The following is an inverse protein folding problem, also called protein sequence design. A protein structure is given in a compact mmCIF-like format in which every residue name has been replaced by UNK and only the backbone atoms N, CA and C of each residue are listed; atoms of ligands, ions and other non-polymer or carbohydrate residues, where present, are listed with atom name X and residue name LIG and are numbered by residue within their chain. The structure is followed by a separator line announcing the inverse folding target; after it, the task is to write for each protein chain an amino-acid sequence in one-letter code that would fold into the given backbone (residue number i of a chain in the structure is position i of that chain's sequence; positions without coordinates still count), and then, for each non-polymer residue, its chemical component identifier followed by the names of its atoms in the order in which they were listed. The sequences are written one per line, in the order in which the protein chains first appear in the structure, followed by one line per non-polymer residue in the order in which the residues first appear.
data_IF_711787704111
#
_entry.id   IF_711787704111
#
_cell.length_a   1.000
_cell.length_b   1.000
_cell.length_c   1.000
_cell.angle_alpha   90.00
_cell.angle_beta   90.00
_cell.angle_gamma   90.00
#
_symmetry.space_group_name_H-M   'P 1'
#
loop_
_entity.id
_entity.type
_entity.pdbx_description
1 polymer ?
#
# COMPACT_ATOMS: atom_id res chain seq x y z
N UNK A 1 -8.87 -14.11 -97.99
CA UNK A 1 -9.09 -14.17 -96.35
C UNK A 1 -8.04 -14.70 -96.10
N UNK A 2 -7.23 -14.06 -95.13
CA UNK A 2 -5.98 -14.65 -94.33
C UNK A 2 -6.47 -16.28 -93.89
N UNK A 3 -5.96 -17.65 -94.14
CA UNK A 3 -6.34 -18.86 -93.41
C UNK A 3 -5.15 -18.56 -92.10
N UNK A 4 -4.21 -17.81 -91.88
CA UNK A 4 -3.37 -17.93 -90.65
C UNK A 4 -3.91 -17.32 -89.70
N UNK A 5 -5.17 -15.86 -89.57
CA UNK A 5 -5.97 -15.21 -88.86
C UNK A 5 -7.05 -15.78 -88.42
N UNK A 6 -7.70 -16.79 -89.14
CA UNK A 6 -8.70 -17.65 -88.66
C UNK A 6 -8.16 -19.12 -88.11
N UNK A 7 -7.13 -19.50 -87.91
CA UNK A 7 -6.19 -20.38 -86.99
C UNK A 7 -6.04 -20.49 -85.91
N UNK A 8 -5.44 -18.75 -85.85
CA UNK A 8 -5.22 -18.23 -84.78
C UNK A 8 -6.51 -17.64 -83.61
N UNK A 9 -7.38 -17.43 -84.30
CA UNK A 9 -8.78 -16.96 -83.58
C UNK A 9 -9.21 -18.24 -82.88
N UNK A 10 -9.75 -19.68 -83.81
CA UNK A 10 -9.89 -20.57 -83.00
C UNK A 10 -9.28 -21.65 -82.24
N UNK A 11 -7.92 -21.14 -82.21
CA UNK A 11 -6.83 -21.89 -81.12
C UNK A 11 -7.08 -20.46 -79.82
N UNK A 12 -7.19 -19.29 -80.16
CA UNK A 12 -7.33 -18.24 -78.64
C UNK A 12 -8.75 -19.31 -78.31
N UNK A 13 -9.72 -19.10 -78.83
CA UNK A 13 -10.99 -19.40 -78.80
C UNK A 13 -10.76 -20.80 -78.07
N UNK A 14 -10.40 -21.97 -78.37
CA UNK A 14 -9.96 -23.08 -78.02
C UNK A 14 -9.35 -22.76 -76.65
N UNK A 15 -8.26 -22.02 -76.32
CA UNK A 15 -7.88 -21.55 -75.16
C UNK A 15 -8.66 -21.03 -74.28
N UNK A 16 -9.56 -20.24 -74.42
CA UNK A 16 -10.24 -19.26 -73.89
C UNK A 16 -11.32 -20.71 -73.09
N UNK A 17 -11.84 -21.49 -73.58
CA UNK A 17 -12.69 -22.46 -73.58
C UNK A 17 -12.39 -23.09 -72.21
N UNK A 18 -11.17 -23.42 -72.59
CA UNK A 18 -10.79 -24.46 -71.22
C UNK A 18 -10.57 -23.99 -69.93
N UNK A 19 -9.48 -22.14 -69.95
CA UNK A 19 -8.98 -21.46 -68.58
C UNK A 19 -10.55 -21.12 -68.10
N UNK A 20 -11.82 -20.85 -69.06
CA UNK A 20 -13.13 -20.80 -68.17
C UNK A 20 -13.74 -21.56 -67.52
N UNK A 21 -13.52 -23.12 -67.99
CA UNK A 21 -14.08 -24.33 -67.77
C UNK A 21 -12.91 -24.61 -66.29
N UNK A 22 -11.80 -24.30 -66.31
CA UNK A 22 -11.06 -24.59 -65.15
C UNK A 22 -11.36 -23.37 -64.10
N UNK A 23 -11.67 -22.45 -64.39
CA UNK A 23 -12.12 -21.23 -63.42
C UNK A 23 -13.50 -21.43 -62.91
N UNK A 24 -14.50 -22.22 -63.69
CA UNK A 24 -15.85 -22.13 -63.29
C UNK A 24 -15.65 -23.88 -62.04
N UNK A 25 -14.94 -24.66 -62.63
CA UNK A 25 -14.77 -25.71 -61.62
C UNK A 25 -14.27 -25.57 -60.65
N UNK A 26 -13.16 -24.55 -59.96
CA UNK A 26 -12.80 -24.04 -59.07
C UNK A 26 -13.78 -23.26 -58.22
N UNK A 27 -14.58 -22.39 -59.06
CA UNK A 27 -15.70 -21.03 -58.41
C UNK A 27 -16.86 -22.63 -57.93
N UNK A 28 -17.12 -23.72 -58.01
CA UNK A 28 -17.64 -24.17 -57.67
C UNK A 28 -17.19 -24.97 -56.12
N UNK A 29 -15.94 -25.47 -56.49
CA UNK A 29 -15.70 -26.16 -55.42
C UNK A 29 -15.14 -24.99 -54.18
N UNK A 30 -14.60 -23.65 -54.57
CA UNK A 30 -14.66 -22.11 -53.28
C UNK A 30 -16.25 -22.08 -52.94
N UNK A 31 -17.38 -22.39 -53.99
CA UNK A 31 -18.60 -22.00 -53.11
C UNK A 31 -18.75 -23.01 -52.28
N UNK A 32 -18.52 -24.00 -52.37
CA UNK A 32 -19.19 -25.25 -51.65
C UNK A 32 -18.21 -25.44 -50.44
N UNK A 33 -17.10 -25.03 -50.18
CA UNK A 33 -15.93 -24.67 -48.92
C UNK A 33 -16.62 -23.17 -48.21
N UNK A 34 -16.95 -22.31 -49.10
CA UNK A 34 -18.27 -20.97 -48.44
C UNK A 34 -19.69 -21.43 -47.63
N UNK A 35 -20.13 -22.39 -48.52
CA UNK A 35 -21.18 -22.90 -47.35
C UNK A 35 -21.19 -23.82 -46.42
N UNK A 36 -19.89 -24.66 -46.96
CA UNK A 36 -19.63 -25.59 -45.61
C UNK A 36 -19.26 -24.65 -44.58
N UNK A 37 -18.09 -23.84 -44.35
CA UNK A 37 -17.49 -22.80 -43.58
C UNK A 37 -18.79 -21.82 -42.86
N UNK A 38 -19.96 -21.54 -43.27
CA UNK A 38 -20.74 -20.92 -43.47
C UNK A 38 -22.14 -21.57 -42.28
N UNK A 39 -22.12 -23.11 -42.36
CA UNK A 39 -22.58 -24.07 -41.58
C UNK A 39 -21.44 -24.02 -40.23
N UNK A 40 -20.26 -24.38 -40.39
CA UNK A 40 -19.99 -24.65 -39.04
C UNK A 40 -19.54 -22.74 -38.31
N UNK A 41 -19.61 -21.88 -39.33
CA UNK A 41 -19.77 -20.42 -38.10
C UNK A 41 -21.18 -20.40 -37.57
N UNK A 42 -22.39 -20.87 -38.08
CA UNK A 42 -23.23 -20.42 -37.29
C UNK A 42 -23.53 -21.49 -35.90
N UNK A 43 -22.83 -22.68 -36.48
CA UNK A 43 -22.85 -23.84 -35.02
C UNK A 43 -22.09 -23.46 -34.06
N UNK A 44 -20.67 -22.62 -33.99
CA UNK A 44 -20.06 -21.90 -33.35
C UNK A 44 -20.66 -20.58 -32.64
N UNK A 45 -21.32 -19.90 -33.60
CA UNK A 45 -22.41 -18.91 -32.63
C UNK A 45 -23.31 -19.25 -32.05
N UNK A 46 -24.01 -20.56 -32.16
CA UNK A 46 -25.53 -20.92 -31.30
C UNK A 46 -24.61 -21.60 -30.27
N UNK A 47 -23.38 -22.54 -30.00
CA UNK A 47 -22.58 -22.56 -28.79
C UNK A 47 -22.30 -21.40 -28.23
N UNK A 48 -21.92 -20.26 -28.36
CA UNK A 48 -21.43 -19.03 -28.07
C UNK A 48 -22.58 -18.50 -27.14
N UNK A 49 -23.95 -18.21 -27.67
CA UNK A 49 -24.81 -17.92 -26.92
C UNK A 49 -25.26 -18.81 -26.52
N UNK A 50 -25.59 -20.49 -26.26
CA UNK A 50 -25.84 -21.02 -25.21
C UNK A 50 -24.75 -21.04 -24.16
N UNK A 51 -23.45 -21.05 -24.34
CA UNK A 51 -22.61 -20.61 -23.08
C UNK A 51 -22.33 -19.23 -22.04
N UNK A 52 -22.98 -18.05 -23.12
CA UNK A 52 -23.43 -16.84 -22.68
C UNK A 52 -24.80 -17.04 -21.53
N UNK A 53 -25.94 -17.85 -21.82
CA UNK A 53 -26.80 -18.06 -20.97
C UNK A 53 -26.96 -18.81 -20.09
N UNK A 54 -25.76 -20.01 -20.19
CA UNK A 54 -25.41 -20.60 -18.73
C UNK A 54 -24.60 -19.90 -17.88
N UNK A 55 -23.62 -18.95 -18.54
CA UNK A 55 -23.05 -18.00 -17.57
C UNK A 55 -23.85 -16.93 -16.71
N UNK A 56 -24.68 -16.37 -17.38
CA UNK A 56 -25.67 -15.62 -16.90
C UNK A 56 -26.49 -16.57 -15.52
N UNK A 57 -26.74 -17.60 -15.78
CA UNK A 57 -28.00 -18.16 -15.26
C UNK A 57 -26.65 -18.40 -13.98
N UNK A 58 -25.55 -18.73 -14.01
CA UNK A 58 -24.74 -19.14 -12.93
C UNK A 58 -24.60 -17.50 -11.88
N UNK A 59 -24.21 -16.77 -12.54
CA UNK A 59 -23.80 -14.98 -12.12
C UNK A 59 -25.28 -15.15 -11.16
N UNK A 60 -26.70 -14.97 -11.56
CA UNK A 60 -27.76 -14.83 -11.03
C UNK A 60 -27.68 -15.93 -9.98
N UNK A 61 -27.14 -16.85 -9.62
CA UNK A 61 -27.69 -17.83 -8.74
C UNK A 61 -26.66 -17.70 -8.02
N UNK A 62 -25.22 -17.06 -8.34
CA UNK A 62 -24.02 -16.81 -6.89
C UNK A 62 -24.61 -15.27 -6.32
N UNK A 63 -25.08 -14.59 -6.97
CA UNK A 63 -26.03 -12.96 -6.51
C UNK A 63 -26.33 -13.77 -5.50
N UNK A 64 -27.47 -14.91 -5.67
CA UNK A 64 -29.06 -15.18 -4.71
C UNK A 64 -28.09 -15.77 -3.33
N UNK A 65 -27.25 -16.64 -3.84
CA UNK A 65 -26.51 -17.28 -2.72
C UNK A 65 -25.79 -16.71 -2.14
N UNK A 66 -25.21 -15.24 -2.69
CA UNK A 66 -24.30 -14.12 -1.21
C UNK A 66 -25.32 -13.75 -1.13
N UNK A 67 -26.81 -13.24 -1.14
CA UNK A 67 -28.11 -12.47 -0.85
C UNK A 67 -28.31 -13.63 0.53
N UNK A 68 -28.30 -14.67 0.01
CA UNK A 68 -28.95 -15.62 0.90
C UNK A 68 -27.65 -15.69 2.79
N UNK A 69 -26.51 -15.96 1.95
CA UNK A 69 -25.27 -15.52 2.76
C UNK A 69 -25.48 -14.57 3.80
N UNK A 70 -25.40 -13.55 3.10
CA UNK A 70 -26.02 -12.24 4.06
C UNK A 70 -26.70 -12.08 5.13
N UNK A 71 -28.07 -12.87 4.51
CA UNK A 71 -29.40 -12.62 5.46
C UNK A 71 -29.29 -13.61 6.79
N UNK A 72 -27.99 -14.71 6.45
CA UNK A 72 -27.87 -15.78 7.38
C UNK A 72 -27.22 -15.01 8.79
N UNK A 73 -28.33 -15.35 9.71
CA UNK A 73 -28.60 -15.16 11.23
C UNK A 73 -27.13 -14.54 11.95
N UNK A 74 -26.83 -16.32 11.69
CA UNK A 74 -25.11 -16.44 12.41
C UNK A 74 -24.09 -15.25 11.81
N UNK A 75 -24.11 -15.12 10.30
CA UNK A 75 -23.70 -14.10 9.73
C UNK A 75 -23.69 -13.13 9.96
N UNK A 76 -24.85 -12.47 10.49
CA UNK A 76 -25.59 -11.01 10.88
C UNK A 76 -24.86 -10.98 12.39
N UNK A 77 -24.92 -11.62 13.35
CA UNK A 77 -24.37 -12.10 14.39
C UNK A 77 -23.31 -11.60 14.84
N UNK A 78 -22.49 -12.24 14.01
CA UNK A 78 -21.03 -12.21 13.64
C UNK A 78 -20.64 -10.80 13.70
N UNK A 79 -20.99 -10.27 12.43
CA UNK A 79 -20.88 -8.54 12.33
C UNK A 79 -21.18 -7.86 13.40
N UNK A 80 -22.47 -7.99 14.18
CA UNK A 80 -22.44 -7.22 15.08
C UNK A 80 -21.81 -7.63 16.12
N UNK A 81 -21.07 -8.74 16.45
CA UNK A 81 -20.51 -9.38 17.36
C UNK A 81 -18.60 -8.37 17.45
N UNK A 82 -18.42 -8.34 15.65
CA UNK A 82 -17.12 -7.73 15.39
C UNK A 82 -17.28 -6.16 15.42
N UNK A 83 -18.60 -5.61 15.35
CA UNK A 83 -18.83 -4.30 15.13
C UNK A 83 -18.83 -3.51 16.54
N UNK A 84 -19.14 -4.35 17.78
CA UNK A 84 -19.18 -3.82 19.40
C UNK A 84 -17.43 -4.13 19.69
N UNK A 85 -16.98 -5.57 19.29
CA UNK A 85 -15.44 -5.40 19.53
C UNK A 85 -14.37 -4.45 19.29
N UNK A 86 -15.00 -4.04 18.00
CA UNK A 86 -14.08 -2.83 17.64
C UNK A 86 -14.37 -1.49 18.03
N UNK A 87 -15.58 -1.24 18.65
CA UNK A 87 -16.15 -0.53 19.36
C UNK A 87 -15.31 -0.37 20.85
N UNK A 88 -15.49 -1.31 21.81
CA UNK A 88 -14.77 -1.79 22.65
C UNK A 88 -13.12 -1.38 22.51
N UNK A 89 -12.54 -1.80 21.85
CA UNK A 89 -10.97 -1.74 21.55
C UNK A 89 -10.78 -0.28 21.23
N UNK A 90 -12.03 0.17 20.56
CA UNK A 90 -11.61 2.03 20.45
C UNK A 90 -11.71 2.40 21.69
N UNK A 91 -12.86 2.35 22.44
CA UNK A 91 -12.37 3.13 23.91
C UNK A 91 -11.36 2.78 24.85
N UNK A 92 -11.26 1.56 24.75
CA UNK A 92 -9.86 0.82 25.79
C UNK A 92 -8.73 1.48 24.96
N UNK A 93 -8.56 1.91 24.05
CA UNK A 93 -7.45 2.53 23.47
C UNK A 93 -6.99 3.95 23.50
N UNK A 94 -8.89 4.85 23.71
CA UNK A 94 -8.46 5.90 24.16
C UNK A 94 -8.23 6.01 25.90
N UNK A 95 -8.72 4.94 26.37
CA UNK A 95 -8.64 5.24 28.29
C UNK A 95 -6.96 4.90 28.63
N UNK A 96 -6.29 4.08 27.36
CA UNK A 96 -4.60 3.85 27.53
C UNK A 96 -4.57 5.28 27.29
N UNK A 97 -4.31 6.06 26.32
CA UNK A 97 -3.67 7.18 25.76
C UNK A 97 -3.96 8.04 27.27
N UNK A 98 -5.78 8.44 27.97
CA UNK A 98 -5.85 9.04 29.12
C UNK A 98 -4.64 8.86 30.29
N UNK A 99 -4.63 7.26 30.60
CA UNK A 99 -3.93 6.77 31.36
C UNK A 99 -2.59 7.38 31.73
N UNK A 100 -2.14 7.23 29.99
CA UNK A 100 -0.31 7.37 29.72
C UNK A 100 -0.14 9.20 29.86
N UNK A 101 -1.32 9.76 30.05
CA UNK A 101 -1.43 11.28 30.04
C UNK A 101 -1.08 11.93 31.56
N UNK A 102 -1.94 11.29 32.11
CA UNK A 102 -2.47 11.50 33.52
C UNK A 102 -0.81 11.31 34.20
N UNK A 103 -0.17 9.80 33.93
CA UNK A 103 1.21 9.20 34.48
C UNK A 103 1.86 10.11 34.21
N UNK A 104 2.17 11.15 32.47
CA UNK A 104 2.81 12.17 32.32
C UNK A 104 3.14 13.11 33.47
N UNK A 105 1.81 13.68 33.68
CA UNK A 105 1.54 14.32 34.72
C UNK A 105 1.35 14.78 36.13
N UNK A 106 1.47 13.22 36.73
CA UNK A 106 1.93 13.03 38.19
C UNK A 106 3.29 13.11 38.12
N UNK A 107 4.12 12.35 37.07
CA UNK A 107 5.87 12.79 37.07
C UNK A 107 6.36 13.78 36.95
N UNK A 108 5.25 14.56 36.25
CA UNK A 108 6.24 16.18 35.95
C UNK A 108 5.48 16.68 37.54
N UNK A 109 4.59 16.38 38.03
CA UNK A 109 4.42 17.54 39.17
C UNK A 109 5.14 16.52 40.76
N UNK A 110 5.32 15.48 40.29
CA UNK A 110 6.29 15.09 41.06
C UNK A 110 7.81 15.83 41.42
N UNK A 111 8.62 15.70 40.23
CA UNK A 111 9.79 16.62 39.69
C UNK A 111 9.76 18.04 39.92
N UNK A 112 8.45 18.29 39.82
CA UNK A 112 8.71 20.02 40.47
C UNK A 112 8.39 20.37 41.71
N UNK A 113 7.70 19.05 42.58
CA UNK A 113 7.61 19.00 43.94
C UNK A 113 8.97 19.20 44.82
N UNK A 114 9.91 17.78 44.20
CA UNK A 114 10.71 17.98 44.80
C UNK A 114 11.86 18.81 44.48
N UNK A 115 11.85 19.92 43.34
CA UNK A 115 12.60 20.86 42.95
C UNK A 115 12.15 21.85 43.70
N UNK A 116 10.94 22.26 44.06
CA UNK A 116 10.53 23.39 45.04
C UNK A 116 11.17 23.17 46.56
N UNK A 117 10.35 22.08 46.89
CA UNK A 117 11.48 21.16 48.49
C UNK A 117 12.96 21.62 48.48
N UNK A 118 13.35 21.36 47.49
CA UNK A 118 15.14 21.77 47.70
C UNK A 118 15.39 23.07 47.48
N UNK A 119 14.61 24.34 46.81
CA UNK A 119 14.46 25.59 46.88
C UNK A 119 14.02 26.18 48.19
N UNK A 120 13.16 25.80 49.00
CA UNK A 120 12.97 25.65 50.23
C UNK A 120 14.23 25.29 51.37
N UNK A 121 14.28 24.52 51.28
CA UNK A 121 15.83 24.11 52.20
C UNK A 121 16.54 25.05 51.80
N UNK A 122 17.15 25.20 50.40
CA UNK A 122 18.34 26.42 50.02
C UNK A 122 18.28 27.98 50.83
N UNK A 123 16.63 28.06 50.87
CA UNK A 123 15.85 29.30 51.69
C UNK A 123 16.24 29.49 52.56
N UNK A 124 16.31 28.37 53.68
CA UNK A 124 16.40 28.76 55.09
C UNK A 124 17.36 28.74 55.42
N UNK A 125 18.56 28.23 54.76
CA UNK A 125 19.92 28.10 55.11
C UNK A 125 20.49 30.12 55.38
N UNK A 126 20.88 29.71 56.01
CA UNK A 126 21.54 30.99 57.32
C UNK A 126 22.81 31.62 56.23
N UNK A 127 23.60 30.46 55.90
CA UNK A 127 25.26 30.98 55.68
C UNK A 127 24.80 30.48 54.28
N UNK A 128 25.60 30.93 53.46
CA UNK A 128 26.06 31.11 52.12
C UNK A 128 26.63 29.41 51.69
N UNK A 129 25.74 29.78 50.74
CA UNK A 129 26.24 28.20 50.29
C UNK A 129 27.72 28.04 50.12
N UNK A 130 28.58 27.13 50.42
CA UNK A 130 29.60 26.73 49.67
C UNK A 130 29.72 25.65 49.11
N UNK A 131 29.78 26.15 47.45
CA UNK A 131 29.84 25.59 46.00
C UNK A 131 31.20 24.74 45.36
N UNK A 132 32.55 25.10 46.33
CA UNK A 132 33.36 24.59 46.51
C UNK A 132 33.34 23.15 47.43
N UNK A 133 32.49 22.83 48.06
CA UNK A 133 32.11 21.83 48.64
C UNK A 133 31.28 20.35 48.00
N UNK A 134 30.55 20.96 47.23
CA UNK A 134 30.13 20.03 46.45
C UNK A 134 30.72 18.75 45.30
N UNK A 135 30.49 18.12 45.81
CA UNK A 135 31.13 16.94 45.13
C UNK A 135 30.46 16.73 43.89
N UNK A 136 31.73 17.19 42.54
CA UNK A 136 31.42 17.20 40.96
C UNK A 136 31.15 18.62 41.20
N UNK A 137 31.67 19.78 41.54
CA UNK A 137 31.92 20.78 41.49
C UNK A 137 33.00 21.70 41.05
N UNK A 138 33.12 21.86 39.67
CA UNK A 138 34.22 22.39 39.32
C UNK A 138 34.60 24.00 39.36
N UNK A 139 35.83 24.16 40.02
CA UNK A 139 36.29 25.08 39.69
C UNK A 139 36.11 26.49 39.05
N UNK A 140 36.13 25.83 37.43
CA UNK A 140 36.11 26.65 36.14
C UNK A 140 34.85 27.34 36.34
N UNK A 141 33.39 26.64 36.74
CA UNK A 141 32.69 27.01 36.72
C UNK A 141 32.16 28.55 37.85
N UNK A 142 33.34 28.65 38.50
CA UNK A 142 32.54 29.86 39.51
C UNK A 142 33.05 31.32 38.44
N UNK A 143 34.05 31.16 37.51
CA UNK A 143 34.46 32.71 36.94
C UNK A 143 32.91 32.95 36.09
N UNK A 144 32.50 31.65 35.09
CA UNK A 144 31.41 31.73 34.42
C UNK A 144 29.64 32.24 35.49
N UNK A 145 29.83 31.84 36.63
CA UNK A 145 28.79 32.12 37.42
C UNK A 145 29.01 33.60 37.91
N UNK A 146 30.37 34.36 38.27
CA UNK A 146 30.00 36.00 38.56
C UNK A 146 29.61 36.71 37.78
N UNK A 147 29.91 36.46 36.39
CA UNK A 147 29.20 36.59 35.16
C UNK A 147 27.90 36.79 35.02
N UNK A 148 27.66 35.15 34.90
CA UNK A 148 26.03 34.99 34.42
C UNK A 148 25.01 35.31 36.16
N UNK A 149 25.69 35.48 36.69
CA UNK A 149 24.78 35.97 38.65
C UNK A 149 24.04 37.42 38.30
N UNK A 150 24.66 38.50 37.81
CA UNK A 150 24.12 39.63 37.26
C UNK A 150 22.83 39.64 36.01
N UNK A 151 23.57 38.66 35.16
CA UNK A 151 22.54 38.12 33.77
C UNK A 151 21.16 37.65 34.44
N UNK A 152 21.50 36.42 35.06
CA UNK A 152 20.33 36.03 35.64
C UNK A 152 19.49 36.46 36.83
N UNK A 153 19.58 37.72 37.83
CA UNK A 153 18.89 38.25 38.18
C UNK A 153 17.95 39.46 37.49
N UNK A 154 18.63 39.87 36.02
CA UNK A 154 17.58 40.43 35.37
C UNK A 154 17.52 39.82 33.81
N UNK A 155 17.67 38.32 34.37
CA UNK A 155 17.02 37.65 33.12
C UNK A 155 15.31 37.28 32.68
N UNK A 156 14.46 37.50 32.30
CA UNK A 156 13.44 37.17 32.39
C UNK A 156 13.33 35.59 31.55
N UNK A 157 12.99 34.64 31.82
CA UNK A 157 12.85 33.25 31.82
C UNK A 157 11.16 32.79 30.89
N UNK A 158 11.45 33.50 29.38
CA UNK A 158 9.85 33.56 28.60
C UNK A 158 9.17 32.37 28.79
N UNK A 159 10.09 31.10 28.97
CA UNK A 159 9.39 29.77 29.18
C UNK A 159 8.71 29.39 30.72
N UNK A 160 9.09 30.68 31.79
CA UNK A 160 8.51 30.16 32.97
C UNK A 160 7.13 31.22 32.80
N UNK A 161 6.97 32.48 32.74
CA UNK A 161 6.04 32.59 31.92
C UNK A 161 5.12 32.35 30.78
N UNK A 162 5.87 31.54 29.98
CA UNK A 162 4.58 30.83 28.96
C UNK A 162 4.15 29.47 30.26
N UNK A 163 5.11 28.81 30.98
CA UNK A 163 4.48 27.71 32.23
C UNK A 163 3.49 28.54 33.28
N UNK A 164 3.75 29.62 33.43
CA UNK A 164 2.76 29.82 34.31
C UNK A 164 1.38 30.62 33.47
N UNK A 165 0.99 31.07 32.37
CA UNK A 165 0.24 30.88 31.62
C UNK A 165 -0.75 30.11 31.14
N UNK A 166 0.07 28.83 30.92
CA UNK A 166 -0.33 27.70 30.41
C UNK A 166 0.37 26.34 30.94
N UNK A 167 -0.02 25.60 31.77
CA UNK A 167 0.84 24.58 32.67
C UNK A 167 0.73 23.62 31.77
N UNK A 168 -0.41 23.41 30.85
CA UNK A 168 -0.29 21.91 29.93
C UNK A 168 0.09 22.23 28.65
N UNK A 169 0.20 23.39 28.32
CA UNK A 169 1.50 23.75 26.69
C UNK A 169 2.71 23.13 26.88
N UNK A 170 3.76 23.48 27.54
CA UNK A 170 4.62 23.53 27.92
C UNK A 170 5.24 22.23 27.34
N UNK A 171 4.37 21.22 28.31
CA UNK A 171 4.88 19.69 28.48
C UNK A 171 4.50 19.17 26.68
N UNK A 172 3.66 19.53 26.02
CA UNK A 172 3.74 19.01 24.27
C UNK A 172 4.71 19.65 23.79
N UNK A 173 4.87 20.84 23.89
CA UNK A 173 5.87 21.66 23.15
C UNK A 173 7.41 21.00 23.13
N UNK A 174 7.78 20.95 24.71
CA UNK A 174 9.06 20.75 25.40
C UNK A 174 9.54 18.85 25.19
N UNK A 175 8.16 18.18 24.72
CA UNK A 175 8.95 16.88 24.30
C UNK A 175 8.68 16.59 22.87
N UNK A 176 8.04 17.62 22.02
CA UNK A 176 7.93 17.75 20.40
C UNK A 176 9.22 18.13 19.97
N UNK A 177 10.05 19.63 20.88
CA UNK A 177 10.54 20.30 20.27
C UNK A 177 12.31 19.53 20.87
N UNK A 178 12.97 19.21 20.79
CA UNK A 178 14.51 19.04 20.78
C UNK A 178 15.21 20.60 21.17
N UNK A 179 15.44 20.83 21.98
CA UNK A 179 16.26 21.97 22.40
C UNK A 179 17.15 22.52 21.19
N UNK A 180 16.90 23.60 20.65
CA UNK A 180 17.46 24.52 20.06
C UNK A 180 19.30 24.79 20.72
N UNK A 181 19.68 24.97 21.47
CA UNK A 181 20.68 24.30 22.22
C UNK A 181 21.55 23.81 22.17
N UNK A 182 21.28 22.47 21.38
CA UNK A 182 21.32 21.55 20.98
C UNK A 182 21.84 21.44 19.66
N UNK A 183 21.27 22.88 18.88
CA UNK A 183 21.45 22.70 17.04
C UNK A 183 22.50 23.74 17.20
N UNK A 184 23.36 23.85 17.18
CA UNK A 184 24.84 24.03 16.97
C UNK A 184 24.90 23.66 15.99
N UNK A 185 25.62 23.94 15.36
CA UNK A 185 26.00 23.96 14.00
C UNK A 185 27.53 23.62 14.20
N UNK A 186 27.21 22.43 13.93
CA UNK A 186 29.07 22.33 13.89
C UNK A 186 29.83 22.64 13.02
N UNK A 187 31.05 23.14 12.92
CA UNK A 187 31.81 23.65 11.89
C UNK A 187 31.42 22.53 10.74
N UNK A 188 30.92 23.23 9.36
CA UNK A 188 30.84 22.26 8.00
C UNK A 188 32.17 21.84 8.17
N UNK A 189 32.18 20.48 8.03
CA UNK A 189 33.84 19.93 7.45
C UNK A 189 33.43 19.88 6.10
N UNK A 190 34.32 20.66 5.02
CA UNK A 190 34.55 20.41 3.86
C UNK A 190 34.46 19.40 2.91
N UNK A 191 33.42 19.25 2.26
CA UNK A 191 33.12 18.03 1.54
C UNK A 191 34.06 18.09 0.42
N UNK A 192 34.45 17.06 0.67
CA UNK A 192 35.80 16.40 -1.19
C UNK A 192 34.06 16.06 -1.97
N UNK A 193 34.33 16.32 -3.26
CA UNK A 193 33.51 16.02 -4.31
C UNK A 193 33.46 14.57 -4.42
N UNK A 194 32.64 14.05 -4.25
CA UNK A 194 32.14 12.62 -4.71
C UNK A 194 32.03 12.44 -6.05
N UNK A 195 32.32 11.63 -6.45
CA UNK A 195 32.19 11.33 -7.85
C UNK A 195 30.94 10.58 -8.57
N UNK A 196 30.63 11.70 -9.35
CA UNK A 196 28.69 11.43 -10.05
C UNK A 196 28.71 10.08 -10.47
N UNK A 197 27.76 9.03 -10.04
CA UNK A 197 27.11 7.71 -10.32
C UNK A 197 26.02 8.15 -11.57
N UNK A 198 26.46 7.44 -12.54
CA UNK A 198 25.68 7.90 -13.54
C UNK A 198 24.64 6.71 -13.55
N UNK A 199 23.19 7.62 -13.75
CA UNK A 199 21.83 7.05 -13.77
C UNK A 199 21.82 6.19 -15.13
N UNK A 200 21.52 5.04 -15.17
CA UNK A 200 21.15 4.33 -15.94
C UNK A 200 19.86 4.45 -15.86
N UNK A 201 19.38 4.32 -17.15
CA UNK A 201 17.66 4.14 -18.06
C UNK A 201 17.01 2.53 -17.31
N UNK A 202 16.09 2.77 -16.85
CA UNK A 202 15.19 1.37 -16.39
C UNK A 202 14.25 1.15 -17.50
N UNK A 203 15.37 0.09 -18.51
CA UNK A 203 14.42 -0.66 -19.32
C UNK A 203 13.72 -1.66 -19.41
N UNK A 204 12.51 -1.18 -19.59
CA UNK A 204 11.37 -2.40 -19.39
C UNK A 204 11.73 -3.74 -20.44
N UNK A 205 11.82 -4.83 -20.02
CA UNK A 205 10.98 -5.90 -20.71
C UNK A 205 10.39 -6.44 -19.77
N UNK A 206 9.16 -7.28 -20.25
CA UNK A 206 7.62 -8.09 -19.80
C UNK A 206 8.37 -9.54 -20.05
N UNK A 207 8.34 -10.05 -19.16
CA UNK A 207 8.43 -11.48 -19.13
C UNK A 207 7.80 -12.34 -17.59
N UNK A 208 6.88 -12.83 -18.20
CA UNK A 208 6.61 -14.18 -18.07
C UNK A 208 5.24 -14.71 -18.46
N UNK A 209 5.13 -15.93 -19.21
CA UNK A 209 4.20 -16.64 -19.78
C UNK A 209 4.14 -17.63 -18.51
N UNK A 210 2.98 -18.09 -18.09
CA UNK A 210 2.84 -19.31 -16.83
C UNK A 210 2.21 -20.42 -18.01
N UNK A 211 3.17 -20.97 -18.29
CA UNK A 211 2.97 -22.69 -19.02
C UNK A 211 2.28 -23.52 -17.79
N UNK A 212 0.75 -23.42 -18.07
CA UNK A 212 0.18 -24.34 -17.77
C UNK A 212 0.77 -26.60 -17.84
N UNK A 213 0.63 -26.89 -17.18
CA UNK A 213 0.94 -28.02 -17.43
C UNK A 213 0.00 -28.72 -17.61
N UNK A 214 -0.48 -29.96 -18.36
CA UNK A 214 -1.81 -30.30 -18.85
C UNK A 214 -1.91 -31.92 -17.59
N UNK A 215 -3.66 -31.67 -17.17
CA UNK A 215 -4.28 -32.19 -16.17
C UNK A 215 -3.96 -33.30 -16.97
N UNK A 216 -3.27 -34.88 -16.79
CA UNK A 216 -3.37 -36.28 -17.17
C UNK A 216 -4.41 -36.74 -16.07
N UNK A 217 -5.61 -36.99 -15.39
CA UNK A 217 -6.48 -37.81 -15.09
C UNK A 217 -7.06 -38.65 -15.36
N UNK A 218 -6.14 -39.68 -14.98
CA UNK A 218 -6.63 -41.42 -15.02
C UNK A 218 -7.58 -41.39 -14.47
N UNK A 219 -9.33 -41.60 -14.86
CA UNK A 219 -10.09 -41.73 -13.74
C UNK A 219 -9.98 -43.92 -13.95
N UNK A 220 -9.59 -44.34 -12.49
CA UNK A 220 -9.79 -45.30 -12.75
C UNK A 220 -11.17 -45.80 -12.03
N UNK A 221 -11.95 -46.95 -12.94
CA UNK A 221 -13.81 -47.04 -12.20
C UNK A 221 -13.66 -48.19 -11.29
N UNK A 222 -14.25 -47.49 -10.31
CA UNK A 222 -14.46 -48.84 -9.19
C UNK A 222 -15.03 -49.87 -10.03
N UNK A 223 -15.21 -51.19 -9.64
CA UNK A 223 -15.44 -52.68 -10.25
C UNK A 223 -16.72 -52.51 -9.19
N UNK A 224 -17.99 -52.45 -9.86
CA UNK A 224 -18.88 -53.38 -8.73
C UNK A 224 -18.84 -54.59 -8.52
N UNK A 225 -19.06 -55.01 -7.22
CA UNK A 225 -18.86 -56.73 -6.94
C UNK A 225 -20.60 -56.75 -6.94
N UNK A 226 -21.19 -57.86 -7.06
CA UNK A 226 -22.50 -58.58 -7.19
C UNK A 226 -22.64 -58.92 -5.92
N UNK A 227 -23.75 -58.63 -4.96
CA UNK A 227 -24.04 -59.16 -3.87
C UNK A 227 -24.95 -60.75 -4.42
N UNK A 228 -24.68 -61.60 -3.57
CA UNK A 228 -25.42 -62.79 -3.66
C UNK A 228 -27.15 -62.33 -2.47
#
# INVERSE_FOLDING_TARGET
MDVELLDLHDRCYARQVVVDNDVNMRSRELLEVIKKLRGEFNVIRNMERAREEECEGLRVKCEAAMTEFEKNLVVVALREKIFVLSTEVKEHKLNLERMMLESQKLVSSAILYERCRAYEKVTDMKDPFDLSKVKGYRSSYKKDYTQANNDFATATFPWLDEFVADPLAPTKVLLLKKPLSFQRSGPSRTQVPLPACHRATPSSAPVSNPMFPPADASVTNPQSSPLQ
#
